data_IF_849118874982
#
_entry.id   IF_849118874982
#
_cell.length_a   1.000
_cell.length_b   1.000
_cell.length_c   1.000
_cell.angle_alpha   90.00
_cell.angle_beta   90.00
_cell.angle_gamma   90.00
#
_symmetry.space_group_name_H-M   'P 1'
#
loop_
_entity.id
_entity.type
_entity.pdbx_description
1 polymer ?
#
# COMPACT_ATOMS: atom_id res chain seq x y z
N UNK A 1 -7.34 12.42 24.26
CA UNK A 1 -7.39 13.89 24.17
C UNK A 1 -8.47 14.23 24.75
N UNK A 2 -8.11 14.68 26.23
CA UNK A 2 -9.05 15.31 27.56
C UNK A 2 -9.30 16.43 26.86
N UNK A 3 -10.49 16.95 26.45
CA UNK A 3 -11.05 18.28 25.91
C UNK A 3 -11.98 18.05 27.04
N UNK A 4 -11.76 18.98 28.48
CA UNK A 4 -12.74 19.74 29.23
C UNK A 4 -13.44 20.67 28.21
N UNK A 5 -14.82 20.63 28.09
CA UNK A 5 -15.38 21.56 27.95
C UNK A 5 -16.43 22.26 29.18
N UNK A 6 -15.93 22.62 30.21
CA UNK A 6 -16.32 23.15 31.32
C UNK A 6 -16.56 24.39 31.32
N UNK A 7 -17.54 24.88 30.36
CA UNK A 7 -17.90 26.44 30.13
C UNK A 7 -19.14 26.68 30.59
N UNK A 8 -19.80 27.68 31.48
CA UNK A 8 -20.61 28.53 32.44
C UNK A 8 -21.73 28.13 31.06
N UNK A 9 -21.62 28.77 29.37
CA UNK A 9 -22.29 29.13 28.45
C UNK A 9 -22.94 27.58 28.10
N UNK A 10 -24.20 27.29 28.06
CA UNK A 10 -24.38 26.07 26.89
C UNK A 10 -24.45 25.70 25.64
N UNK A 11 -24.70 26.94 24.96
CA UNK A 11 -23.89 26.67 23.54
C UNK A 11 -22.59 26.42 23.10
N UNK A 12 -21.44 27.02 23.90
CA UNK A 12 -20.68 26.47 23.71
C UNK A 12 -20.05 25.31 24.34
N UNK A 13 -20.79 24.73 25.25
CA UNK A 13 -20.62 22.71 25.70
C UNK A 13 -21.23 22.28 24.18
N UNK A 14 -22.67 22.77 23.95
CA UNK A 14 -22.81 21.88 23.03
C UNK A 14 -21.95 21.75 21.28
N UNK A 15 -21.43 22.89 21.54
CA UNK A 15 -20.63 23.30 19.75
C UNK A 15 -19.43 22.28 20.17
N UNK A 16 -18.55 22.48 21.06
CA UNK A 16 -17.39 21.67 22.10
C UNK A 16 -17.85 20.58 21.30
N UNK A 17 -19.07 20.02 21.95
CA UNK A 17 -18.90 18.30 22.03
C UNK A 17 -19.44 17.62 20.38
N UNK A 18 -20.00 18.52 19.56
CA UNK A 18 -20.36 18.52 18.24
C UNK A 18 -18.68 18.55 17.24
N UNK A 19 -17.60 19.54 17.78
CA UNK A 19 -16.75 19.52 17.07
C UNK A 19 -16.10 18.17 17.55
N UNK A 20 -15.88 17.78 19.18
CA UNK A 20 -15.69 16.66 19.49
C UNK A 20 -15.64 15.52 18.24
N UNK A 21 -17.78 14.79 18.47
CA UNK A 21 -18.24 13.93 18.14
C UNK A 21 -17.45 14.04 16.30
N UNK A 22 -17.67 14.97 15.99
CA UNK A 22 -16.70 15.09 14.11
C UNK A 22 -15.31 14.87 14.03
N UNK A 23 -14.47 15.01 14.56
CA UNK A 23 -13.25 14.83 14.87
C UNK A 23 -13.14 13.14 15.10
N UNK A 24 -13.49 12.90 16.13
CA UNK A 24 -13.72 11.13 16.65
C UNK A 24 -14.20 10.25 15.07
N UNK A 25 -15.48 11.38 14.50
CA UNK A 25 -16.07 10.59 13.04
C UNK A 25 -14.82 10.51 12.19
N UNK A 26 -14.03 11.35 12.03
CA UNK A 26 -13.69 11.78 10.94
C UNK A 26 -11.91 10.63 11.37
N UNK A 27 -11.70 10.86 11.82
CA UNK A 27 -10.70 9.53 12.88
C UNK A 27 -11.06 8.31 12.68
N UNK A 28 -12.07 7.68 12.41
CA UNK A 28 -12.59 6.64 12.83
C UNK A 28 -13.17 6.18 10.91
N UNK A 29 -13.18 7.37 10.28
CA UNK A 29 -13.39 6.62 8.76
C UNK A 29 -11.72 6.93 8.31
N UNK A 30 -10.85 7.67 8.64
CA UNK A 30 -9.36 7.52 8.18
C UNK A 30 -9.16 5.91 8.39
N UNK A 31 -9.27 5.49 9.79
CA UNK A 31 -8.87 3.83 9.63
C UNK A 31 -9.65 3.26 8.65
N UNK A 32 -10.69 3.16 8.70
CA UNK A 32 -11.56 2.45 8.36
C UNK A 32 -11.12 2.35 6.57
N UNK A 33 -10.82 3.45 5.91
CA UNK A 33 -10.99 4.04 5.00
C UNK A 33 -8.47 3.34 4.55
N UNK A 34 -7.90 3.30 5.56
CA UNK A 34 -6.80 3.00 5.95
C UNK A 34 -7.01 1.05 5.36
N UNK A 35 -7.84 0.40 5.88
CA UNK A 35 -8.06 -0.89 6.40
C UNK A 35 -8.54 -1.38 5.26
N UNK A 36 -9.42 -0.97 4.41
CA UNK A 36 -10.18 -1.04 3.16
C UNK A 36 -9.23 -0.80 2.04
N UNK A 37 -7.91 0.39 1.96
CA UNK A 37 -7.29 0.38 0.92
C UNK A 37 -6.15 -0.50 1.04
N UNK A 38 -5.65 -1.12 2.26
CA UNK A 38 -4.81 -2.21 2.62
C UNK A 38 -4.93 -3.56 2.23
N UNK A 39 -6.35 -4.00 2.46
CA UNK A 39 -6.59 -4.88 1.86
C UNK A 39 -6.74 -4.90 0.47
N UNK A 40 -7.24 -3.73 -0.07
CA UNK A 40 -8.02 -3.81 -2.04
C UNK A 40 -6.06 -3.73 -2.81
N UNK A 41 -5.36 -3.07 -1.59
CA UNK A 41 -4.28 -2.98 -2.32
C UNK A 41 -3.16 -4.63 -2.29
N UNK A 42 -3.57 -5.18 -1.42
CA UNK A 42 -3.01 -6.66 -1.02
C UNK A 42 -3.55 -7.66 -1.75
N UNK A 43 -4.86 -7.52 -2.43
CA UNK A 43 -6.05 -8.20 -3.08
C UNK A 43 -5.02 -9.16 -4.36
N UNK A 44 -4.47 -8.21 -5.05
CA UNK A 44 -3.75 -8.97 -6.40
C UNK A 44 -2.47 -9.41 -5.81
N UNK A 45 -1.87 -9.00 -4.59
CA UNK A 45 -0.40 -9.78 -4.16
C UNK A 45 -0.75 -11.49 -4.04
N UNK A 46 0.09 -12.00 -4.76
CA UNK A 46 0.42 -13.54 -5.03
C UNK A 46 1.52 -13.89 -3.41
N UNK A 47 1.27 -15.12 -2.83
CA UNK A 47 2.53 -15.44 -2.72
C UNK A 47 3.61 -15.57 -3.80
N UNK A 48 4.88 -16.15 -3.44
CA UNK A 48 5.87 -16.10 -4.13
C UNK A 48 5.75 -18.13 -4.52
N UNK A 49 5.37 -18.27 -5.47
CA UNK A 49 5.79 -19.65 -5.59
C UNK A 49 6.87 -20.40 -5.74
N UNK A 50 8.07 -19.37 -6.01
CA UNK A 50 9.46 -19.90 -5.83
C UNK A 50 10.46 -20.45 -4.58
N UNK A 51 11.30 -21.25 -4.50
CA UNK A 51 11.85 -21.64 -3.86
C UNK A 51 14.01 -21.01 -4.21
N UNK A 52 14.46 -21.23 -3.43
CA UNK A 52 15.87 -21.66 -3.50
C UNK A 52 16.03 -21.99 -4.23
N UNK A 53 16.56 -22.56 -5.21
CA UNK A 53 17.08 -23.96 -6.22
C UNK A 53 16.26 -23.79 -6.97
N UNK A 54 15.56 -23.39 -7.38
CA UNK A 54 14.07 -23.34 -9.00
C UNK A 54 15.12 -22.30 -9.77
N UNK A 55 14.63 -23.19 -11.03
CA UNK A 55 14.90 -22.25 -12.53
C UNK A 55 14.05 -21.10 -12.92
N UNK A 56 14.38 -20.05 -13.03
CA UNK A 56 13.35 -19.37 -13.45
C UNK A 56 13.94 -18.38 -14.31
N UNK A 57 12.87 -17.99 -15.27
CA UNK A 57 13.28 -16.71 -16.34
C UNK A 57 12.61 -15.57 -15.90
N UNK A 58 13.86 -14.77 -16.05
CA UNK A 58 13.89 -13.48 -15.85
C UNK A 58 13.59 -12.15 -16.77
N UNK A 59 12.81 -11.28 -16.48
CA UNK A 59 12.08 -10.39 -17.61
C UNK A 59 13.55 -9.67 -18.09
N UNK A 60 13.39 -9.27 -19.23
CA UNK A 60 14.39 -7.95 -19.99
C UNK A 60 13.96 -6.33 -19.89
N UNK A 61 12.89 -6.36 -19.21
CA UNK A 61 12.07 -5.28 -19.39
C UNK A 61 13.59 -4.20 -18.30
N UNK A 62 13.72 -4.31 -17.28
CA UNK A 62 15.01 -3.26 -16.67
C UNK A 62 16.03 -4.12 -16.09
N UNK A 63 16.67 -4.95 -17.14
CA UNK A 63 18.09 -5.19 -17.56
C UNK A 63 18.57 -5.09 -18.67
N UNK A 64 20.03 -4.77 -17.97
CA UNK A 64 21.01 -4.90 -19.52
C UNK A 64 20.83 -5.59 -20.53
N UNK A 65 20.87 -5.90 -21.37
CA UNK A 65 20.86 -6.84 -22.69
C UNK A 65 22.62 -6.78 -22.81
N UNK A 66 22.97 -7.91 -23.22
CA UNK A 66 24.60 -8.60 -23.34
C UNK A 66 25.13 -7.57 -24.81
N UNK A 67 26.22 -6.43 -24.53
CA UNK A 67 26.51 -5.45 -25.18
C UNK A 67 26.14 -5.94 -27.07
N UNK A 68 26.04 -5.10 -27.79
CA UNK A 68 25.65 -5.04 -29.35
C UNK A 68 24.09 -5.57 -29.50
N UNK A 69 23.55 -5.68 -28.47
CA UNK A 69 22.12 -6.54 -28.95
C UNK A 69 21.42 -5.04 -28.60
N UNK A 70 20.44 -4.79 -29.24
CA UNK A 70 19.62 -3.72 -29.50
C UNK A 70 18.38 -4.20 -28.78
N UNK A 71 17.66 -3.68 -27.99
CA UNK A 71 16.02 -4.08 -27.19
C UNK A 71 15.25 -4.63 -28.43
N UNK A 72 15.30 -4.05 -29.63
CA UNK A 72 14.13 -4.23 -30.55
C UNK A 72 14.35 -5.76 -30.84
N UNK A 73 13.24 -6.67 -30.81
CA UNK A 73 13.14 -8.20 -31.16
C UNK A 73 14.09 -8.30 -30.26
N UNK A 74 14.55 -8.42 -28.72
CA UNK A 74 14.93 -9.12 -28.16
C UNK A 74 13.95 -9.73 -27.20
N UNK A 75 14.40 -10.81 -26.65
CA UNK A 75 13.20 -11.62 -26.01
C UNK A 75 12.94 -10.73 -24.75
N UNK A 76 11.42 -11.36 -24.52
CA UNK A 76 11.16 -10.56 -23.14
C UNK A 76 11.83 -11.17 -21.67
N UNK A 77 12.06 -12.58 -21.97
CA UNK A 77 12.54 -13.21 -20.96
C UNK A 77 13.82 -13.57 -20.75
N UNK A 78 14.70 -13.68 -20.23
CA UNK A 78 15.94 -14.94 -20.72
C UNK A 78 16.39 -15.98 -19.61
N UNK A 79 17.05 -16.62 -20.22
CA UNK A 79 17.77 -18.11 -19.11
C UNK A 79 16.75 -18.45 -18.15
N UNK A 80 16.72 -19.83 -18.44
CA UNK A 80 16.86 -20.33 -16.46
C UNK A 80 17.64 -20.11 -15.54
N UNK A 81 17.26 -18.97 -14.75
CA UNK A 81 18.38 -18.40 -13.51
C UNK A 81 17.68 -19.17 -12.56
N UNK A 82 19.45 -20.09 -12.04
CA UNK A 82 19.17 -20.58 -10.47
C UNK A 82 18.46 -19.49 -9.47
N UNK A 83 17.57 -19.59 -8.63
CA UNK A 83 17.54 -18.83 -7.33
C UNK A 83 18.54 -19.31 -5.97
N UNK A 84 19.80 -18.55 -5.74
CA UNK A 84 20.87 -18.89 -5.10
C UNK A 84 20.20 -18.41 -3.78
#
# INVERSE_FOLDING_TARGET
MIWESNSEFPGVRVFAQRMKDAILRAHDSIIAARVKQTVMANRKRKDVPFAKGDLVYLSTANLTLPKGHARKLAPKFIGPYKII
#
